data_IF_626473396895
#
_entry.id   IF_626473396895
#
_cell.length_a   1.000
_cell.length_b   1.000
_cell.length_c   1.000
_cell.angle_alpha   90.00
_cell.angle_beta   90.00
_cell.angle_gamma   90.00
#
_symmetry.space_group_name_H-M   'P 1'
#
loop_
_entity.id
_entity.type
_entity.pdbx_description
1 polymer ?
#
# COMPACT_ATOMS: atom_id res chain seq x y z
N UNK A 1 11.19 -9.19 -13.54
CA UNK A 1 9.94 -8.52 -14.85
C UNK A 1 8.58 -8.54 -13.45
N UNK A 2 7.63 -7.94 -13.39
CA UNK A 2 6.33 -8.10 -12.71
C UNK A 2 5.25 -9.16 -13.37
N UNK A 3 5.11 -9.79 -12.92
CA UNK A 3 4.50 -11.05 -13.20
C UNK A 3 3.27 -11.19 -13.09
N UNK A 4 2.43 -9.87 -12.71
CA UNK A 4 1.16 -9.27 -12.92
C UNK A 4 0.81 -7.98 -11.85
N UNK A 5 -0.05 -7.24 -12.79
CA UNK A 5 -0.59 -6.00 -11.98
C UNK A 5 -1.95 -6.53 -12.23
N UNK A 6 -2.42 -6.02 -10.74
CA UNK A 6 -4.18 -5.96 -10.63
C UNK A 6 -4.58 -4.60 -10.61
N UNK A 7 -5.43 -3.96 -11.59
CA UNK A 7 -5.80 -2.73 -11.07
C UNK A 7 -7.47 -3.05 -10.93
N UNK A 8 -7.72 -2.03 -9.92
CA UNK A 8 -9.15 -1.93 -9.34
C UNK A 8 -9.61 -0.69 -9.12
N UNK A 9 -10.99 -1.10 -9.31
CA UNK A 9 -11.84 0.30 -8.37
C UNK A 9 -12.74 0.05 -7.58
N UNK A 10 -13.19 0.57 -6.58
CA UNK A 10 -13.49 0.30 -5.66
C UNK A 10 -14.99 0.74 -5.64
N UNK A 11 -16.13 0.41 -5.98
CA UNK A 11 -17.45 1.07 -6.31
C UNK A 11 -17.95 2.47 -5.56
N UNK A 12 -17.54 1.86 -4.18
CA UNK A 12 -18.02 3.39 -3.22
C UNK A 12 -16.84 4.84 -3.44
N UNK A 13 -16.29 4.35 -3.95
CA UNK A 13 -14.74 5.59 -4.34
C UNK A 13 -13.70 5.20 -5.92
N UNK A 14 -15.13 5.57 -6.71
CA UNK A 14 -14.77 5.92 -8.16
C UNK A 14 -13.80 7.10 -8.54
N UNK A 15 -13.56 7.64 -7.77
CA UNK A 15 -12.73 8.68 -7.84
C UNK A 15 -11.41 8.21 -7.58
N UNK A 16 -10.63 6.94 -7.22
CA UNK A 16 -9.62 6.48 -7.08
C UNK A 16 -9.43 5.03 -7.62
N UNK A 17 -8.09 5.20 -8.04
CA UNK A 17 -7.95 4.30 -9.05
C UNK A 17 -6.35 3.53 -8.22
N UNK A 18 -6.63 1.95 -7.82
CA UNK A 18 -5.73 1.09 -7.13
C UNK A 18 -4.96 0.37 -8.00
N UNK A 19 -3.58 0.59 -7.92
CA UNK A 19 -2.83 -0.46 -8.94
C UNK A 19 -1.92 -1.01 -7.94
N UNK A 20 -2.04 -2.50 -8.00
CA UNK A 20 -1.02 -3.89 -7.59
C UNK A 20 -0.16 -4.55 -8.10
N UNK A 21 1.20 -4.12 -7.67
CA UNK A 21 2.35 -4.90 -8.72
C UNK A 21 2.43 -5.62 -7.47
N UNK A 22 2.81 -7.16 -8.31
CA UNK A 22 3.67 -8.24 -7.57
C UNK A 22 5.22 -7.89 -8.44
N UNK A 23 6.48 -7.97 -7.55
CA UNK A 23 7.84 -8.30 -8.13
C UNK A 23 8.21 -9.15 -7.56
N UNK A 24 8.88 -10.70 -8.14
CA UNK A 24 9.98 -11.21 -7.86
C UNK A 24 11.36 -10.92 -8.15
N UNK A 25 12.08 -11.75 -7.26
CA UNK A 25 13.69 -11.19 -7.74
C UNK A 25 14.25 -10.08 -7.31
N UNK A 26 14.05 -9.32 -6.55
CA UNK A 26 13.84 -7.54 -6.51
C UNK A 26 15.75 -7.56 -6.06
N UNK A 27 16.40 -6.54 -6.66
CA UNK A 27 17.95 -6.87 -6.14
C UNK A 27 17.89 -5.54 -5.86
N UNK A 28 17.18 -4.55 -6.26
CA UNK A 28 17.79 -3.13 -5.67
C UNK A 28 16.51 -2.30 -4.04
N UNK A 29 16.21 -3.63 -3.73
CA UNK A 29 15.37 -3.03 -1.93
C UNK A 29 15.67 -2.36 -1.04
N UNK A 30 17.53 -2.55 -1.07
CA UNK A 30 17.96 -1.43 -0.13
C UNK A 30 17.54 0.03 -1.15
N UNK A 31 18.25 0.49 -2.21
CA UNK A 31 17.97 1.40 -2.92
C UNK A 31 16.65 2.05 -2.92
N UNK A 32 15.71 1.29 -2.97
CA UNK A 32 14.42 1.65 -2.65
C UNK A 32 13.82 2.02 -1.37
N UNK A 33 14.55 1.38 -0.04
CA UNK A 33 14.02 1.47 1.20
C UNK A 33 14.43 3.08 1.11
N UNK A 34 16.10 3.52 0.32
CA UNK A 34 16.92 4.78 1.03
C UNK A 34 16.16 6.03 0.62
N UNK A 35 15.79 5.74 -0.87
CA UNK A 35 14.54 6.70 -1.62
C UNK A 35 12.98 7.31 -0.92
N UNK A 36 12.70 6.04 -0.14
CA UNK A 36 11.53 6.23 0.68
C UNK A 36 11.54 6.88 1.96
N UNK A 37 12.77 6.69 2.76
CA UNK A 37 13.00 7.36 3.99
C UNK A 37 14.14 8.99 3.72
N UNK A 38 14.55 9.14 2.32
CA UNK A 38 14.57 10.31 2.02
C UNK A 38 13.69 11.58 1.87
N UNK A 39 12.20 10.58 1.65
CA UNK A 39 10.87 11.35 1.36
C UNK A 39 10.84 11.88 -0.39
N UNK A 40 11.82 10.74 -0.95
CA UNK A 40 11.28 10.90 -2.30
C UNK A 40 9.81 11.06 -2.90
N UNK A 41 9.73 11.76 -3.65
CA UNK A 41 8.03 11.72 -4.55
C UNK A 41 7.90 10.35 -5.23
N UNK A 42 8.93 10.36 -5.53
CA UNK A 42 8.85 9.59 -7.07
C UNK A 42 8.57 7.72 -6.28
N UNK A 43 8.75 8.14 -5.00
CA UNK A 43 8.32 6.44 -4.51
C UNK A 43 7.71 6.24 -3.28
N UNK A 44 6.39 7.14 -3.23
CA UNK A 44 5.63 7.44 -2.54
C UNK A 44 4.35 6.46 -3.22
N UNK A 45 5.06 5.12 -3.10
CA UNK A 45 4.05 3.99 -2.68
C UNK A 45 3.55 3.18 -1.44
N UNK A 46 3.32 2.43 -0.85
CA UNK A 46 2.48 1.00 -0.63
C UNK A 46 3.65 -0.05 -0.31
N UNK A 47 4.92 0.03 -0.15
CA UNK A 47 6.02 -1.41 -0.12
C UNK A 47 5.67 -2.29 0.93
N UNK A 48 5.31 -3.44 0.24
CA UNK A 48 4.58 -4.64 0.91
C UNK A 48 4.80 -6.11 0.89
N UNK A 49 5.79 -6.19 2.08
CA UNK A 49 6.03 -7.99 2.21
C UNK A 49 5.26 -8.54 1.64
N UNK A 50 5.55 -9.74 0.22
CA UNK A 50 4.33 -10.28 -0.28
C UNK A 50 4.36 -11.73 0.57
N UNK A 51 5.39 -12.11 1.33
CA UNK A 51 5.36 -12.90 2.30
C UNK A 51 3.91 -12.69 3.35
N UNK A 52 3.62 -11.79 4.00
CA UNK A 52 2.66 -11.43 5.26
C UNK A 52 1.24 -11.24 4.44
N UNK A 53 0.79 -11.20 2.90
CA UNK A 53 0.18 -11.34 2.53
C UNK A 53 -0.53 -12.98 1.33
N UNK A 54 -2.02 -12.92 2.35
CA UNK A 54 -2.47 -14.24 2.26
C UNK A 54 -3.18 -14.76 0.82
N UNK A 55 -4.18 -13.35 0.56
CA UNK A 55 -4.90 -13.43 -0.74
C UNK A 55 -5.09 -11.86 -0.98
N UNK A 56 -5.83 -11.51 -2.62
CA UNK A 56 -5.85 -10.27 -2.78
C UNK A 56 -7.00 -10.03 -2.45
N UNK A 57 -8.00 -10.46 -1.32
CA UNK A 57 -8.85 -9.61 -1.00
C UNK A 57 -8.19 -9.35 0.56
N UNK A 58 -7.38 -9.36 0.79
CA UNK A 58 -6.91 -8.66 2.26
C UNK A 58 -6.25 -7.60 1.75
N UNK A 59 -5.85 -7.39 0.99
CA UNK A 59 -5.20 -5.95 -0.14
C UNK A 59 -6.29 -5.40 -0.04
N UNK A 60 -6.95 -5.48 -1.02
CA UNK A 60 -8.42 -5.12 -1.30
C UNK A 60 -8.97 -4.35 -0.09
N UNK A 61 -9.43 -5.13 1.15
CA UNK A 61 -9.87 -4.78 2.32
C UNK A 61 -9.17 -3.48 2.71
N UNK A 62 -7.73 -3.81 3.28
CA UNK A 62 -7.45 -2.80 3.82
C UNK A 62 -6.94 -1.33 2.76
N UNK A 63 -6.87 -1.59 1.70
CA UNK A 63 -7.18 -0.31 0.53
C UNK A 63 -8.83 0.38 1.56
N UNK A 64 -9.85 -0.83 1.10
CA UNK A 64 -10.95 -0.18 1.31
C UNK A 64 -11.35 0.50 2.56
N UNK A 65 -10.35 0.05 3.42
CA UNK A 65 -10.35 0.34 4.86
C UNK A 65 -9.74 1.43 5.06
N UNK A 66 -8.71 2.12 4.84
CA UNK A 66 -7.94 3.58 4.67
C UNK A 66 -8.42 4.24 3.83
N UNK A 67 -8.79 3.64 2.53
CA UNK A 67 -9.70 4.98 2.20
C UNK A 67 -11.21 5.47 2.54
N UNK A 68 -11.46 4.49 3.74
CA UNK A 68 -12.41 5.46 4.23
C UNK A 68 -12.09 6.33 5.48
N UNK A 69 -10.99 5.79 5.88
CA UNK A 69 -10.31 6.62 6.80
C UNK A 69 -9.85 7.91 6.41
N UNK A 70 -9.27 7.43 4.99
CA UNK A 70 -8.91 9.07 4.66
C UNK A 70 -10.47 10.19 4.11
N UNK A 71 -11.49 9.52 3.74
CA UNK A 71 -12.56 10.27 3.19
C UNK A 71 -13.34 10.85 4.88
N UNK A 72 -13.34 10.18 5.91
CA UNK A 72 -13.45 10.65 7.20
C UNK A 72 -12.37 11.09 7.77
N UNK A 73 -11.99 11.42 7.62
CA UNK A 73 -10.07 12.80 8.14
C UNK A 73 -10.08 11.86 8.80
N UNK A 74 -9.91 10.39 9.23
CA UNK A 74 -9.56 9.67 10.19
C UNK A 74 -8.13 9.01 10.23
N UNK A 75 -7.56 9.48 8.97
CA UNK A 75 -5.72 8.97 9.18
C UNK A 75 -5.18 8.90 10.06
N UNK A 76 -4.44 8.30 10.26
CA UNK A 76 -3.19 8.40 11.13
C UNK A 76 -1.80 8.11 11.04
N UNK A 77 -2.04 7.90 9.70
CA UNK A 77 -0.46 8.00 9.26
C UNK A 77 -0.19 9.10 8.58
N UNK A 78 0.87 9.42 8.13
CA UNK A 78 1.17 10.84 6.91
C UNK A 78 0.62 10.62 5.24
N UNK A 79 0.17 9.55 5.06
CA UNK A 79 -0.19 9.41 3.36
C UNK A 79 -0.97 8.41 3.63
N UNK A 80 -2.00 8.21 1.70
CA UNK A 80 -2.71 7.53 2.04
C UNK A 80 -2.07 6.00 1.49
N UNK A 81 -1.01 5.77 1.29
CA UNK A 81 -0.39 5.06 1.01
C UNK A 81 0.34 3.97 2.30
N UNK A 82 1.19 5.05 2.85
CA UNK A 82 0.94 4.36 4.61
C UNK A 82 -0.06 3.78 5.80
N UNK A 83 -1.44 4.50 5.12
CA UNK A 83 -2.19 3.71 6.08
C UNK A 83 -2.71 2.67 5.69
N UNK A 84 -2.86 2.56 4.09
CA UNK A 84 -2.48 1.02 3.41
C UNK A 84 -2.01 0.06 4.33
N UNK A 85 -1.00 0.38 4.52
CA UNK A 85 0.32 -0.54 5.26
C UNK A 85 -0.37 -1.01 7.11
N UNK A 86 -0.59 0.64 7.37
CA UNK A 86 -0.95 0.41 8.87
C UNK A 86 -2.09 -0.32 8.96
N UNK A 87 -3.03 -0.33 8.25
CA UNK A 87 -4.80 -1.36 7.64
C UNK A 87 -4.25 -2.68 7.41
N UNK A 88 -2.88 -2.80 7.25
CA UNK A 88 -2.39 -4.20 7.45
C UNK A 88 -1.87 -5.13 8.17
N UNK A 89 -1.63 -4.10 9.16
CA UNK A 89 -1.08 -4.68 10.54
C UNK A 89 -2.10 -4.76 11.77
N UNK A 90 -1.18 -5.95 12.18
CA UNK A 90 -2.31 -6.40 13.14
C UNK A 90 -2.57 -5.88 14.54
N UNK A 91 -0.75 -5.17 14.47
CA UNK A 91 -0.56 -4.78 15.69
C UNK A 91 -0.89 -3.46 14.91
N UNK A 92 -1.26 -2.08 16.08
CA UNK A 92 -1.61 -0.22 15.79
C UNK A 92 -0.64 0.21 16.10
N UNK A 93 1.13 -0.39 16.13
CA UNK A 93 2.17 0.10 15.91
C UNK A 93 2.89 0.94 14.50
N UNK A 94 2.86 1.86 14.67
CA UNK A 94 3.44 2.91 13.48
C UNK A 94 5.00 2.65 13.99
N UNK A 95 6.18 1.50 13.51
CA UNK A 95 7.18 1.92 13.60
C UNK A 95 8.03 2.10 12.69
#
# INVERSE_FOLDING_TARGET
MSDKALNITIPKFPGFKVSLHKFTNVQNAAEIKSNLLSGNQDYNFAFINSQTIISSEQLIASVYRSLLDYTEDKIRTRTLHSEVIFSLSPTQNVS
#
